data_IF_154140799353
#
_entry.id   IF_154140799353
#
_cell.length_a   1.000
_cell.length_b   1.000
_cell.length_c   1.000
_cell.angle_alpha   90.00
_cell.angle_beta   90.00
_cell.angle_gamma   90.00
#
_symmetry.space_group_name_H-M   'P 1'
#
loop_
_entity.id
_entity.type
_entity.pdbx_description
1 polymer ?
#
# COMPACT_ATOMS: atom_id res chain seq x y z
N UNK A 1 16.64 -5.62 3.25
CA UNK A 1 16.63 -4.60 2.01
C UNK A 1 15.52 -3.85 2.13
N UNK A 2 15.70 -2.59 2.37
CA UNK A 2 14.65 -1.42 2.31
C UNK A 2 14.62 -0.70 0.92
N UNK A 3 13.46 -0.86 0.24
CA UNK A 3 12.97 -0.23 -1.46
C UNK A 3 11.47 -0.20 -1.17
N UNK A 4 11.27 0.45 -2.31
CA UNK A 4 10.05 0.54 -3.07
C UNK A 4 9.66 -0.55 -3.28
N UNK A 5 8.22 -0.90 -3.09
CA UNK A 5 7.98 -2.04 -3.58
C UNK A 5 7.96 -2.62 -5.36
N UNK A 6 7.39 -1.30 -5.83
CA UNK A 6 8.10 -1.62 -7.85
C UNK A 6 8.68 -1.41 -7.84
N UNK A 7 10.33 -1.08 -7.09
CA UNK A 7 11.51 -0.95 -7.85
C UNK A 7 12.42 -2.31 -7.99
N UNK A 8 11.83 -3.16 -6.13
CA UNK A 8 12.24 -3.99 -5.69
C UNK A 8 12.10 -5.26 -6.67
N UNK A 9 10.39 -5.41 -7.19
CA UNK A 9 9.95 -6.19 -8.02
C UNK A 9 10.82 -6.21 -9.49
N UNK A 10 10.82 -5.06 -9.90
CA UNK A 10 11.44 -4.65 -10.86
C UNK A 10 13.08 -5.06 -10.94
N UNK A 11 13.47 -5.18 -10.27
CA UNK A 11 14.94 -5.48 -10.29
C UNK A 11 14.53 -6.95 -10.41
N UNK A 12 13.27 -7.83 -9.75
CA UNK A 12 13.58 -9.26 -9.96
C UNK A 12 12.99 -9.50 -11.72
N UNK A 13 12.48 -8.82 -11.75
CA UNK A 13 11.73 -9.63 -13.47
C UNK A 13 12.55 -9.30 -13.98
N UNK A 14 13.55 -8.56 -14.08
CA UNK A 14 14.78 -8.12 -15.26
C UNK A 14 15.92 -8.98 -14.93
N UNK A 15 15.46 -9.86 -14.15
CA UNK A 15 16.61 -11.34 -14.18
C UNK A 15 15.90 -12.61 -14.59
N UNK A 16 14.60 -12.84 -14.61
CA UNK A 16 14.12 -13.21 -15.50
C UNK A 16 13.25 -13.19 -16.52
N UNK A 17 13.41 -14.50 -17.51
CA UNK A 17 12.80 -14.33 -18.59
C UNK A 17 12.03 -13.77 -19.48
N UNK A 18 11.11 -13.20 -18.33
CA UNK A 18 9.91 -12.31 -18.80
C UNK A 18 10.78 -10.75 -18.75
N UNK A 19 11.59 -10.53 -18.78
CA UNK A 19 11.76 -9.09 -19.07
C UNK A 19 11.61 -8.59 -20.11
N UNK A 20 11.69 -9.39 -21.24
CA UNK A 20 11.62 -8.08 -22.73
C UNK A 20 10.13 -8.29 -22.54
N UNK A 21 9.21 -9.23 -22.18
CA UNK A 21 7.42 -9.13 -22.27
C UNK A 21 7.46 -7.66 -21.37
N UNK A 22 8.22 -7.32 -20.07
CA UNK A 22 7.44 -6.73 -19.25
C UNK A 22 8.46 -4.97 -19.38
N UNK A 23 9.46 -4.94 -20.15
CA UNK A 23 9.47 -4.01 -20.59
C UNK A 23 8.89 -3.43 -21.67
N UNK A 24 8.51 -4.25 -22.52
CA UNK A 24 7.42 -4.06 -23.66
C UNK A 24 6.15 -3.41 -23.07
N UNK A 25 5.31 -3.91 -22.17
CA UNK A 25 4.07 -3.86 -21.75
C UNK A 25 4.19 -2.16 -21.13
N UNK A 26 5.71 -2.40 -20.27
CA UNK A 26 5.07 -1.18 -19.71
C UNK A 26 5.59 0.09 -20.92
N UNK A 27 6.13 0.29 -21.85
CA UNK A 27 6.07 0.81 -22.91
C UNK A 27 5.23 1.13 -23.50
N UNK A 28 4.31 0.50 -23.64
CA UNK A 28 3.17 0.32 -24.40
C UNK A 28 1.96 0.79 -23.65
N UNK A 29 2.02 1.03 -22.28
CA UNK A 29 1.37 1.89 -21.66
C UNK A 29 1.76 3.63 -21.38
N UNK A 30 1.07 3.91 -22.63
CA UNK A 30 0.87 5.17 -22.90
C UNK A 30 0.13 6.10 -21.96
N UNK A 31 -1.11 5.90 -22.12
CA UNK A 31 -1.80 6.88 -21.13
C UNK A 31 -1.80 6.39 -19.99
N UNK A 32 -2.35 8.18 -18.92
CA UNK A 32 -2.38 7.49 -17.63
C UNK A 32 -3.57 6.31 -16.84
N UNK A 33 -4.57 5.57 -17.79
CA UNK A 33 -5.30 4.65 -17.50
C UNK A 33 -4.31 3.39 -17.67
N UNK A 34 -4.15 3.27 -19.08
CA UNK A 34 -3.20 2.16 -19.43
C UNK A 34 -1.83 2.32 -18.34
N UNK A 35 -1.32 3.10 -17.71
CA UNK A 35 -0.35 3.30 -17.12
C UNK A 35 -0.60 2.56 -15.25
N UNK A 36 -1.60 2.98 -15.25
CA UNK A 36 -2.28 2.36 -13.81
C UNK A 36 -3.03 1.22 -14.52
N UNK A 37 -3.70 0.70 -15.16
CA UNK A 37 -3.70 -0.97 -15.54
C UNK A 37 -2.26 -1.48 -15.28
N UNK A 38 -1.17 -1.31 -15.96
CA UNK A 38 0.26 -1.85 -15.70
C UNK A 38 0.69 -1.91 -14.69
N UNK A 39 0.74 -1.55 -13.37
CA UNK A 39 0.90 -0.95 -12.12
C UNK A 39 0.31 -1.59 -11.22
N UNK A 40 -1.21 -1.87 -11.50
CA UNK A 40 -2.15 -2.72 -10.58
C UNK A 40 -2.08 -3.84 -11.00
N UNK A 41 -2.30 -4.45 -11.98
CA UNK A 41 -2.71 -5.64 -12.61
C UNK A 41 -0.89 -6.25 -13.06
N UNK A 42 -0.74 -5.62 -14.51
CA UNK A 42 0.42 -6.66 -15.15
C UNK A 42 1.75 -6.14 -13.87
N UNK A 43 2.46 -5.52 -13.50
CA UNK A 43 3.50 -5.31 -12.28
C UNK A 43 3.34 -6.19 -11.81
N UNK A 44 2.29 -6.66 -10.90
CA UNK A 44 1.95 -7.66 -9.80
C UNK A 44 2.18 -9.36 -10.46
N UNK A 45 1.69 -9.59 -11.99
CA UNK A 45 1.95 -10.92 -12.30
C UNK A 45 2.77 -11.05 -13.20
N UNK A 46 3.84 -9.76 -13.58
CA UNK A 46 5.03 -10.28 -13.89
C UNK A 46 6.16 -10.98 -12.67
N UNK A 47 5.56 -10.08 -11.44
CA UNK A 47 6.20 -9.93 -10.58
C UNK A 47 6.43 -11.06 -9.87
N UNK A 48 4.95 -12.34 -9.72
CA UNK A 48 4.75 -13.16 -9.06
C UNK A 48 5.77 -14.14 -10.42
N UNK A 49 5.29 -14.42 -11.33
CA UNK A 49 6.08 -15.01 -11.93
C UNK A 49 8.03 -14.96 -12.25
N UNK A 50 8.09 -14.01 -11.96
CA UNK A 50 9.87 -13.85 -11.50
C UNK A 50 10.01 -14.41 -10.21
N UNK A 51 9.39 -14.46 -9.15
CA UNK A 51 9.87 -14.61 -7.56
C UNK A 51 9.23 -16.68 -7.85
N UNK A 52 8.77 -16.68 -8.27
CA UNK A 52 8.46 -18.35 -9.11
C UNK A 52 9.87 -18.75 -9.43
N UNK A 53 9.97 -18.21 -10.17
CA UNK A 53 11.38 -18.51 -11.36
C UNK A 53 12.51 -18.61 -10.42
N UNK A 54 12.60 -17.18 -9.24
CA UNK A 54 14.13 -17.19 -8.63
C UNK A 54 14.31 -17.83 -7.43
N UNK A 55 12.44 -18.44 -7.03
CA UNK A 55 12.56 -18.71 -5.65
C UNK A 55 13.32 -18.28 -4.56
N UNK A 56 13.54 -16.71 -4.64
CA UNK A 56 13.71 -16.03 -3.43
C UNK A 56 12.57 -15.44 -2.87
N UNK A 57 13.20 -15.60 -1.49
CA UNK A 57 11.77 -15.54 -0.16
C UNK A 57 12.60 -14.49 1.19
N UNK A 58 11.31 -13.44 1.36
CA UNK A 58 12.40 -12.92 2.83
C UNK A 58 11.68 -13.11 3.82
N UNK A 59 12.38 -13.68 5.23
CA UNK A 59 12.06 -13.72 6.26
C UNK A 59 11.03 -13.07 6.83
N UNK A 60 10.57 -12.16 6.67
CA UNK A 60 9.47 -10.65 7.46
C UNK A 60 9.52 -10.12 6.08
N UNK A 61 8.56 -9.72 6.55
CA UNK A 61 8.29 -8.56 5.17
C UNK A 61 7.23 -7.13 6.20
N UNK A 62 7.76 -6.12 5.90
CA UNK A 62 6.47 -4.86 7.05
C UNK A 62 6.65 -3.67 5.58
N UNK A 63 5.40 -3.15 5.29
CA UNK A 63 5.04 -2.53 4.59
C UNK A 63 4.23 -1.18 5.55
N UNK A 64 5.22 -0.20 4.44
CA UNK A 64 4.27 1.27 5.42
C UNK A 64 3.51 1.61 4.04
N UNK A 65 2.39 2.87 4.49
CA UNK A 65 1.37 2.85 3.45
C UNK A 65 0.29 1.87 2.62
N UNK A 66 0.55 0.57 3.93
CA UNK A 66 -0.39 -0.73 2.89
C UNK A 66 -1.43 -0.38 2.36
N UNK A 67 -2.54 0.47 2.60
CA UNK A 67 -3.96 0.75 1.98
C UNK A 67 -3.26 0.86 0.06
N UNK A 68 -2.36 1.42 -0.30
CA UNK A 68 -1.72 2.02 -1.45
C UNK A 68 -1.67 0.59 -2.51
N UNK A 69 -1.30 -0.09 -1.43
CA UNK A 69 -0.97 -1.65 -2.29
C UNK A 69 -2.24 -2.69 -2.12
N UNK A 70 -3.81 -2.84 -1.48
CA UNK A 70 -4.29 -3.71 -1.31
C UNK A 70 -5.29 -3.73 -2.44
N UNK A 71 -4.75 -4.87 -3.50
CA UNK A 71 -5.11 -5.00 -4.53
C UNK A 71 -4.56 -6.87 -5.48
N UNK A 72 -5.20 -7.72 -5.54
CA UNK A 72 -5.18 -9.02 -5.19
C UNK A 72 -3.57 -9.51 -5.90
N UNK A 73 -3.21 -8.98 -7.42
CA UNK A 73 -1.78 -9.26 -7.59
C UNK A 73 -0.66 -8.83 -6.73
N UNK A 74 -1.01 -7.59 -5.91
CA UNK A 74 -0.07 -7.48 -5.32
C UNK A 74 0.28 -8.31 -3.41
N UNK A 75 -0.89 -8.92 -3.11
CA UNK A 75 -1.34 -9.63 -2.16
C UNK A 75 -0.70 -10.88 -2.50
N UNK A 76 -0.81 -11.62 -4.23
CA UNK A 76 -0.20 -12.84 -4.07
C UNK A 76 0.75 -12.46 -4.42
N UNK A 77 1.83 -11.49 -5.02
CA UNK A 77 3.54 -11.28 -5.00
C UNK A 77 4.15 -11.02 -3.51
N UNK A 78 3.04 -10.89 -2.72
CA UNK A 78 3.96 -10.89 -1.22
C UNK A 78 3.77 -11.86 -0.17
N UNK A 79 2.68 -13.04 -0.51
CA UNK A 79 2.62 -14.25 -0.48
C UNK A 79 3.56 -14.84 -1.03
N UNK A 80 3.79 -14.98 -1.91
CA UNK A 80 5.06 -15.67 -2.77
C UNK A 80 6.41 -15.26 -2.19
N UNK A 81 6.95 -13.94 -2.10
CA UNK A 81 7.71 -13.51 -1.54
C UNK A 81 8.04 -13.31 -0.18
N UNK A 82 6.99 -13.97 0.79
CA UNK A 82 6.98 -14.12 2.53
C UNK A 82 7.40 -15.86 2.67
N UNK A 83 8.35 -15.82 3.37
CA UNK A 83 8.62 -16.98 3.69
C UNK A 83 7.48 -17.82 4.67
N UNK A 84 6.79 -18.68 4.12
CA UNK A 84 5.37 -19.36 5.36
C UNK A 84 4.37 -18.32 4.49
N UNK A 85 4.33 -17.37 3.41
CA UNK A 85 3.46 -16.60 3.02
C UNK A 85 2.46 -15.89 4.28
N UNK A 86 1.04 -15.31 4.16
CA UNK A 86 0.21 -14.89 4.88
C UNK A 86 0.02 -15.88 5.94
N UNK A 87 0.06 -16.60 6.03
CA UNK A 87 -0.80 -17.79 6.87
C UNK A 87 0.32 -17.99 8.04
N UNK A 88 1.49 -18.24 7.37
CA UNK A 88 2.52 -18.29 8.63
C UNK A 88 3.69 -17.09 8.69
N UNK A 89 3.97 -17.06 7.53
CA UNK A 89 5.28 -16.10 7.52
C UNK A 89 5.40 -14.44 8.87
N UNK A 90 6.07 -13.70 8.82
CA UNK A 90 6.33 -12.86 9.71
C UNK A 90 5.76 -11.44 9.06
N UNK A 91 5.02 -11.00 9.33
CA UNK A 91 4.66 -9.55 8.30
C UNK A 91 4.34 -8.40 9.29
N UNK A 92 4.03 -7.08 9.26
CA UNK A 92 3.51 -6.16 9.45
C UNK A 92 2.63 -4.91 8.59
N UNK A 93 1.62 -4.68 8.16
CA UNK A 93 1.42 -4.07 7.63
C UNK A 93 1.05 -2.62 8.33
N UNK A 94 1.36 -1.26 8.14
CA UNK A 94 1.09 0.34 8.46
C UNK A 94 0.51 0.94 7.29
N UNK A 95 -1.11 1.42 7.75
CA UNK A 95 -1.49 2.06 7.02
C UNK A 95 -2.80 2.95 7.06
N UNK A 96 -3.46 3.79 6.64
CA UNK A 96 -5.37 4.06 7.48
C UNK A 96 -5.87 3.37 6.27
N UNK A 97 -6.14 2.40 6.25
CA UNK A 97 -7.04 1.18 5.46
C UNK A 97 -8.60 2.40 5.50
N UNK A 98 -8.91 3.43 6.17
CA UNK A 98 -10.18 4.07 6.53
C UNK A 98 -10.35 5.10 5.97
N UNK A 99 -9.32 5.97 6.03
CA UNK A 99 -9.39 7.45 5.11
C UNK A 99 -8.73 7.60 3.97
N UNK A 100 -7.34 6.99 4.15
CA UNK A 100 -6.56 7.24 2.92
C UNK A 100 -6.23 6.53 1.87
N UNK A 101 -7.27 5.75 1.11
CA UNK A 101 -7.38 5.32 0.61
C UNK A 101 -7.51 5.97 -1.20
N UNK A 102 -6.26 6.69 -1.07
CA UNK A 102 -6.33 7.59 -2.57
C UNK A 102 -6.17 6.97 -3.44
N UNK A 103 -6.31 5.54 -4.25
CA UNK A 103 -5.79 4.56 -4.54
C UNK A 103 -7.03 3.80 -4.69
N UNK A 104 -8.15 3.73 -3.65
CA UNK A 104 -8.71 2.99 -3.42
C UNK A 104 -10.05 2.69 -4.99
N UNK A 105 -9.37 1.48 -5.65
CA UNK A 105 -10.19 0.89 -6.97
C UNK A 105 -11.36 0.25 -5.72
N UNK A 106 -12.39 -0.38 -6.96
CA UNK A 106 -13.68 -1.36 -6.43
C UNK A 106 -12.84 -2.87 -5.84
N UNK A 107 -11.77 -3.31 -6.69
CA UNK A 107 -11.19 -4.26 -5.73
C UNK A 107 -10.22 -4.12 -4.49
N UNK A 108 -10.15 -2.78 -4.24
CA UNK A 108 -9.46 -2.83 -2.54
C UNK A 108 -10.09 -3.25 -1.75
N UNK A 109 -11.59 -3.16 -1.56
CA UNK A 109 -12.66 -3.92 -0.45
C UNK A 109 -12.39 -5.55 -0.96
N UNK A 110 -12.29 -6.29 -2.02
CA UNK A 110 -12.59 -7.68 -2.20
C UNK A 110 -10.68 -8.16 -1.75
N UNK A 111 -10.08 -7.36 -2.17
CA UNK A 111 -8.44 -7.31 -1.90
C UNK A 111 -8.25 -7.58 -0.43
N UNK A 112 -9.00 -6.34 0.66
CA UNK A 112 -9.25 -6.38 1.97
C UNK A 112 -10.25 -7.74 2.64
N UNK A 113 -10.63 -8.27 1.98
CA UNK A 113 -11.63 -9.54 2.51
C UNK A 113 -10.37 -10.56 2.46
N UNK A 114 -9.70 -10.23 1.16
CA UNK A 114 -8.70 -11.39 0.68
C UNK A 114 -7.69 -11.89 1.79
N UNK A 115 -6.96 -10.33 2.08
CA UNK A 115 -6.47 -10.32 3.43
C UNK A 115 -6.73 -10.81 4.18
N UNK A 116 -7.88 -10.54 4.78
CA UNK A 116 -8.21 -10.76 6.15
C UNK A 116 -8.84 -12.34 6.34
N UNK A 117 -9.02 -13.20 5.32
CA UNK A 117 -8.97 -14.43 5.10
C UNK A 117 -7.70 -15.27 5.40
N UNK A 118 -6.90 -14.71 4.36
CA UNK A 118 -5.50 -15.12 4.31
C UNK A 118 -4.67 -15.07 5.98
N UNK A 119 -4.81 -13.74 6.56
CA UNK A 119 -4.37 -13.67 7.59
C UNK A 119 -4.71 -14.16 9.19
N UNK A 120 -5.73 -14.77 8.58
CA UNK A 120 -6.33 -15.18 10.26
C UNK A 120 -6.72 -14.59 11.35
N UNK A 121 -6.11 -15.09 12.50
CA UNK A 121 -6.03 -14.21 13.77
C UNK A 121 -5.11 -13.33 14.11
N UNK A 122 -4.27 -12.72 12.76
CA UNK A 122 -3.29 -11.42 13.09
C UNK A 122 -3.77 -10.47 13.93
N UNK A 123 -3.23 -9.79 14.93
CA UNK A 123 -3.27 -9.29 15.53
C UNK A 123 -3.63 -7.71 14.60
N UNK A 124 -4.54 -6.84 14.94
CA UNK A 124 -5.32 -5.58 14.16
C UNK A 124 -5.27 -4.25 15.21
N UNK A 125 -3.92 -4.18 15.53
CA UNK A 125 -3.68 -2.63 16.35
C UNK A 125 -4.13 -1.63 15.64
N UNK A 126 -4.90 -0.64 16.37
CA UNK A 126 -5.52 0.57 16.07
C UNK A 126 -4.54 1.84 16.51
N UNK A 127 -3.66 2.44 16.08
CA UNK A 127 -3.41 3.86 16.96
C UNK A 127 -4.70 4.54 16.76
N UNK A 128 -4.97 5.24 18.07
CA UNK A 128 -6.12 6.39 18.15
C UNK A 128 -5.65 7.91 18.68
N UNK A 129 -4.48 7.78 19.02
CA UNK A 129 -4.01 9.11 19.24
C UNK A 129 -3.02 10.00 18.33
N UNK A 130 -3.68 11.19 17.74
CA UNK A 130 -2.57 12.29 16.91
C UNK A 130 -1.68 12.79 17.59
N UNK A 131 -0.61 12.14 17.18
CA UNK A 131 0.62 12.89 17.95
C UNK A 131 0.94 13.75 16.58
N UNK A 132 1.06 13.40 15.23
CA UNK A 132 1.64 14.14 14.65
C UNK A 132 0.98 15.89 13.72
N UNK A 133 -0.43 16.29 13.73
CA UNK A 133 -0.85 17.65 13.17
C UNK A 133 -1.05 17.60 14.68
N UNK A 134 -0.46 19.97 14.74
CA UNK A 134 -1.33 20.33 15.16
C UNK A 134 -2.89 20.50 15.30
N UNK A 135 -3.66 20.85 16.72
CA UNK A 135 -5.20 20.93 17.22
C UNK A 135 -5.57 21.38 15.59
N UNK A 136 -5.21 22.49 15.32
CA UNK A 136 -5.99 23.37 14.54
C UNK A 136 -5.72 22.64 12.89
N UNK A 137 -5.11 21.92 12.53
CA UNK A 137 -4.91 21.19 11.04
C UNK A 137 -5.52 20.33 11.20
N UNK A 138 -5.50 19.34 12.46
CA UNK A 138 -6.74 18.16 12.69
C UNK A 138 -7.97 18.17 12.41
N UNK A 139 -8.72 19.35 13.07
CA UNK A 139 -9.96 20.32 13.27
C UNK A 139 -10.62 20.28 11.78
N UNK A 140 -9.58 21.55 11.55
CA UNK A 140 -10.11 21.70 9.98
C UNK A 140 -10.07 20.18 8.96
N UNK A 141 -9.22 19.52 8.86
CA UNK A 141 -9.20 18.20 8.33
C UNK A 141 -10.58 17.30 8.42
N UNK A 142 -10.94 17.76 9.97
CA UNK A 142 -12.36 16.82 10.22
C UNK A 142 -13.79 17.63 9.84
N UNK A 143 -13.53 18.52 9.76
CA UNK A 143 -14.56 19.85 9.11
C UNK A 143 -14.27 19.62 7.66
N UNK A 144 -13.47 19.21 6.93
CA UNK A 144 -13.35 19.41 5.35
C UNK A 144 -13.92 17.62 5.08
N UNK A 145 -13.49 17.20 6.03
CA UNK A 145 -13.32 15.57 4.78
C UNK A 145 -14.85 14.86 5.98
N UNK A 146 -15.44 14.93 7.02
CA UNK A 146 -16.31 14.93 7.63
C UNK A 146 -16.24 13.61 8.40
N UNK A 147 -14.62 13.37 8.69
CA UNK A 147 -14.32 12.36 9.74
C UNK A 147 -14.62 13.34 11.12
N UNK A 148 -14.60 12.24 12.14
CA UNK A 148 -14.22 12.70 13.39
C UNK A 148 -12.80 12.51 13.31
N UNK A 149 -12.31 13.93 14.31
CA UNK A 149 -10.73 14.13 14.81
C UNK A 149 -10.39 13.02 16.10
N UNK A 150 -9.45 12.47 15.95
CA UNK A 150 -8.85 11.78 16.52
C UNK A 150 -8.16 12.13 17.69
N UNK A 151 -8.39 11.68 19.21
CA UNK A 151 -8.50 12.54 20.72
C UNK A 151 -6.43 12.74 20.06
N UNK A 152 -5.93 13.75 20.28
CA UNK A 152 -4.17 14.14 20.63
C UNK A 152 -3.78 13.90 21.48
N UNK A 153 -2.54 13.91 21.85
CA UNK A 153 -1.78 13.49 22.85
C UNK A 153 -1.69 14.66 23.96
N UNK A 154 -1.45 14.63 24.87
CA UNK A 154 -1.88 15.27 25.77
C UNK A 154 -0.46 16.34 25.43
N UNK A 155 -0.53 17.89 25.83
CA UNK A 155 0.60 18.49 25.28
C UNK A 155 0.67 18.90 24.06
N UNK A 156 0.05 18.43 23.20
CA UNK A 156 -0.10 19.04 21.77
C UNK A 156 0.12 20.03 21.42
N UNK A 157 0.54 20.98 20.84
CA UNK A 157 0.42 22.61 20.65
C UNK A 157 -0.84 22.56 19.68
N UNK A 158 -1.42 24.26 19.37
CA UNK A 158 -2.96 24.13 18.74
C UNK A 158 -2.10 24.34 17.53
N UNK A 159 -0.44 25.01 17.77
CA UNK A 159 -0.77 25.28 15.88
C UNK A 159 -1.00 27.04 15.81
N UNK A 160 -0.97 27.36 14.64
CA UNK A 160 -0.59 28.63 13.53
C UNK A 160 -2.62 28.39 12.89
N UNK A 161 -3.20 29.03 13.01
CA UNK A 161 -4.90 28.70 12.67
C UNK A 161 -4.53 28.66 11.16
N UNK A 162 -5.39 27.63 10.26
CA UNK A 162 -5.36 27.68 9.04
C UNK A 162 -5.82 28.66 8.41
N UNK A 163 -4.93 28.96 7.13
CA UNK A 163 -5.38 29.81 6.47
C UNK A 163 -5.91 29.07 5.03
N UNK A 164 -7.26 29.46 4.74
CA UNK A 164 -8.00 29.23 3.59
C UNK A 164 -7.92 30.36 2.52
N UNK A 165 -7.18 29.43 1.03
CA UNK A 165 -7.16 30.53 0.31
C UNK A 165 -7.93 29.93 -0.92
N UNK A 166 -8.96 30.38 -1.31
CA UNK A 166 -9.45 29.75 -2.28
C UNK A 166 -8.70 30.43 -4.25
N UNK A 167 -8.61 28.96 -4.61
CA UNK A 167 -7.79 29.19 -5.79
C UNK A 167 -8.64 29.40 -7.13
N UNK A 168 -9.40 30.99 -8.03
CA UNK A 168 -9.61 30.92 -9.03
C UNK A 168 -9.49 30.39 -10.33
#
# INVERSE_FOLDING_TARGET
VVGSYHALLRERITRTSSAADFTKSEREASTPQQRREFFWDLHGYYGRLALEGLGEQFEAIVVDEAQDFLNEPTLDVFDAWLAGGWKAGRWALFGDFRRQAIYASEGAAVAKQKLLTLSGDAARPTLKINCRNTRFIAEETAMLSGFDSPPFRMGTIDGLPVDRREYS
#
